data_IF_016859013021
#
_entry.id   IF_016859013021
#
_cell.length_a   1.000
_cell.length_b   1.000
_cell.length_c   1.000
_cell.angle_alpha   90.00
_cell.angle_beta   90.00
_cell.angle_gamma   90.00
#
_symmetry.space_group_name_H-M   'P 1'
#
loop_
_entity.id
_entity.type
_entity.pdbx_description
1 polymer ?
#
# COMPACT_ATOMS: atom_id res chain seq x y z
N UNK A 1 -11.71 -6.43 -8.59
CA UNK A 1 -10.82 -6.34 -9.28
C UNK A 1 -10.42 -7.14 -9.97
N UNK A 2 -9.53 -7.72 -11.34
CA UNK A 2 -9.35 -8.67 -12.09
C UNK A 2 -8.02 -8.83 -11.93
N UNK A 3 -6.97 -8.08 -11.24
CA UNK A 3 -5.94 -8.66 -11.42
C UNK A 3 -5.73 -9.71 -9.48
N UNK A 4 -6.47 -9.30 -8.83
CA UNK A 4 -6.64 -9.83 -7.67
C UNK A 4 -6.93 -11.00 -7.72
N UNK A 5 -7.92 -11.57 -8.72
CA UNK A 5 -8.39 -13.07 -8.85
C UNK A 5 -7.73 -13.69 -9.64
N UNK A 6 -6.80 -13.12 -10.75
CA UNK A 6 -5.54 -13.89 -11.31
C UNK A 6 -4.44 -14.64 -10.53
N UNK A 7 -3.95 -13.44 -9.36
CA UNK A 7 -3.22 -13.67 -8.44
C UNK A 7 -3.46 -14.81 -7.39
N UNK A 8 -4.56 -15.23 -7.39
CA UNK A 8 -6.05 -16.17 -6.58
C UNK A 8 -5.85 -17.64 -7.41
N UNK A 9 -6.64 -17.15 -8.38
CA UNK A 9 -6.33 -18.45 -9.30
C UNK A 9 -5.27 -18.80 -9.77
N UNK A 10 -4.10 -18.07 -9.96
CA UNK A 10 -3.37 -18.85 -10.70
C UNK A 10 -2.11 -19.19 -9.61
N UNK A 11 -2.13 -18.49 -8.78
CA UNK A 11 -1.31 -18.61 -7.08
C UNK A 11 0.50 -17.66 -7.46
N UNK A 12 0.67 -16.68 -8.27
CA UNK A 12 1.45 -16.49 -8.54
C UNK A 12 1.83 -15.13 -7.94
N UNK A 13 2.64 -14.61 -7.78
CA UNK A 13 3.98 -13.30 -7.41
C UNK A 13 3.06 -12.18 -7.96
N UNK A 14 2.70 -11.24 -7.33
CA UNK A 14 2.47 -9.85 -8.41
C UNK A 14 2.86 -8.94 -7.02
N UNK A 15 4.14 -7.72 -8.25
CA UNK A 15 4.48 -6.58 -7.93
C UNK A 15 3.80 -5.37 -8.50
N UNK A 16 3.56 -4.39 -7.77
CA UNK A 16 2.30 -3.42 -8.38
C UNK A 16 3.15 -2.23 -8.48
N UNK A 17 3.11 -1.28 -8.93
CA UNK A 17 3.75 -0.08 -8.92
C UNK A 17 3.14 1.12 -9.04
N UNK A 18 2.41 2.08 -7.97
CA UNK A 18 1.04 3.01 -8.03
C UNK A 18 1.32 3.95 -6.92
N UNK A 19 0.48 5.11 -7.31
CA UNK A 19 0.64 6.32 -6.23
C UNK A 19 -0.77 6.07 -5.53
N UNK A 20 -1.67 5.19 -6.53
CA UNK A 20 -3.06 5.09 -5.63
C UNK A 20 -3.32 4.09 -4.62
N UNK A 21 -3.29 4.58 -3.15
CA UNK A 21 -3.55 3.86 -2.21
C UNK A 21 -4.80 3.08 -1.87
N UNK A 22 -5.59 3.06 -3.41
CA UNK A 22 -6.88 2.56 -3.31
C UNK A 22 -6.68 1.25 -3.96
N UNK A 23 -5.83 1.33 -4.98
CA UNK A 23 -5.67 0.43 -5.58
C UNK A 23 -4.60 -0.75 -4.47
N UNK A 24 -3.57 -0.44 -4.19
CA UNK A 24 -3.22 -0.86 -3.28
C UNK A 24 -3.65 -1.60 -2.15
N UNK A 25 -4.57 -1.34 -1.33
CA UNK A 25 -5.88 -1.72 -0.68
C UNK A 25 -6.15 -2.84 -0.88
N UNK A 26 -6.81 -2.54 -2.20
CA UNK A 26 -7.23 -3.36 -2.85
C UNK A 26 -6.78 -5.20 -3.42
N UNK A 27 -5.56 -4.82 -3.95
CA UNK A 27 -4.91 -5.97 -4.09
C UNK A 27 -3.55 -6.35 -3.07
N UNK A 28 -2.91 -5.73 -2.55
CA UNK A 28 -1.69 -5.94 -2.30
C UNK A 28 -2.18 -6.07 -0.81
N UNK A 29 -0.62 -7.19 -0.61
CA UNK A 29 -1.01 -7.47 1.45
C UNK A 29 0.32 -6.80 2.16
N UNK A 30 1.50 -6.39 1.04
CA UNK A 30 3.15 -5.93 1.76
C UNK A 30 2.70 -5.08 0.61
N UNK A 31 2.93 -3.46 1.16
CA UNK A 31 3.76 -2.56 0.62
C UNK A 31 5.18 -1.59 1.19
N UNK A 32 5.91 -1.37 0.01
CA UNK A 32 6.81 -0.18 0.41
C UNK A 32 6.89 0.92 -0.16
N UNK A 33 7.02 1.69 0.58
CA UNK A 33 7.29 3.65 -0.11
C UNK A 33 8.67 3.56 -0.15
N UNK A 34 9.01 4.28 -1.94
CA UNK A 34 10.12 4.68 -1.81
C UNK A 34 10.37 6.05 -2.36
N UNK A 35 11.48 6.32 -2.48
CA UNK A 35 12.16 7.95 -2.71
C UNK A 35 13.41 7.64 -3.36
N UNK A 36 13.99 8.33 -4.33
CA UNK A 36 15.55 8.34 -5.00
C UNK A 36 16.42 7.03 -4.45
N UNK A 37 14.96 5.97 -5.04
CA UNK A 37 15.55 5.08 -5.37
C UNK A 37 15.87 3.85 -4.37
N UNK A 38 15.73 4.43 -3.09
CA UNK A 38 15.58 4.12 -2.14
C UNK A 38 14.70 3.27 -1.24
N UNK A 39 13.78 2.11 -0.68
CA UNK A 39 12.84 1.87 0.16
C UNK A 39 12.83 2.59 1.60
N UNK A 40 12.01 3.43 1.59
CA UNK A 40 11.98 4.52 3.19
C UNK A 40 11.01 3.80 4.19
N UNK A 41 10.09 3.19 3.88
CA UNK A 41 9.45 2.49 4.81
C UNK A 41 8.48 1.29 4.13
N UNK A 42 8.56 0.28 5.37
CA UNK A 42 7.43 -1.42 5.29
C UNK A 42 6.97 -1.47 5.55
N UNK A 43 5.53 -2.08 5.12
CA UNK A 43 4.50 -2.56 6.03
C UNK A 43 3.33 -3.10 5.68
N UNK A 44 3.16 -4.19 6.50
CA UNK A 44 1.61 -4.53 6.26
C UNK A 44 0.36 -4.49 5.96
N UNK A 45 -0.65 -4.12 4.97
CA UNK A 45 -1.82 -3.56 5.04
C UNK A 45 -3.04 -4.14 6.37
N UNK A 46 -2.32 -5.79 6.60
CA UNK A 46 -3.09 -6.23 7.79
C UNK A 46 -2.61 -5.89 9.09
N UNK A 47 -1.70 -5.19 9.48
CA UNK A 47 -1.83 -4.56 10.12
C UNK A 47 -2.14 -3.16 10.53
N UNK A 48 -2.98 -3.33 11.49
CA UNK A 48 -3.94 -1.48 11.96
C UNK A 48 -3.45 -1.11 12.53
N UNK A 49 -2.25 -0.77 12.76
CA UNK A 49 -1.35 0.64 13.12
C UNK A 49 -0.31 0.99 11.94
N UNK A 50 -0.68 1.35 11.28
CA UNK A 50 0.38 1.73 10.01
C UNK A 50 0.11 3.64 10.24
N UNK A 51 1.17 4.01 10.83
CA UNK A 51 1.61 5.55 10.62
C UNK A 51 3.05 6.28 10.07
N UNK A 52 2.38 6.90 9.18
CA UNK A 52 3.60 6.97 8.19
C UNK A 52 4.35 7.78 8.86
N UNK A 53 5.98 7.66 8.60
CA UNK A 53 6.87 8.32 9.18
C UNK A 53 7.69 9.46 8.00
N UNK A 54 8.07 8.71 6.76
CA UNK A 54 8.46 9.86 5.95
C UNK A 54 7.41 11.06 5.23
N UNK A 55 7.89 11.90 4.76
CA UNK A 55 7.54 13.10 3.72
C UNK A 55 5.88 12.33 2.86
N UNK A 56 6.92 11.43 1.67
CA UNK A 56 6.39 10.94 1.17
C UNK A 56 5.04 9.65 0.94
N UNK A 57 5.20 8.72 2.06
CA UNK A 57 4.37 8.60 2.68
C UNK A 57 2.99 9.26 3.02
N UNK A 58 3.19 10.40 4.05
CA UNK A 58 2.23 11.20 4.76
C UNK A 58 1.67 11.65 3.26
N UNK A 59 2.49 12.48 2.52
CA UNK A 59 1.15 13.01 1.08
C UNK A 59 0.48 11.85 0.34
N UNK A 60 0.98 10.75 -0.23
CA UNK A 60 0.51 9.67 -0.28
C UNK A 60 -1.16 9.05 0.59
N UNK A 61 -0.85 9.05 1.40
CA UNK A 61 -1.76 8.69 2.85
C UNK A 61 -2.96 9.85 2.86
N UNK A 62 -2.01 10.96 3.39
CA UNK A 62 -3.37 12.23 3.37
C UNK A 62 -3.87 12.53 2.45
N UNK A 63 -3.54 12.12 1.26
CA UNK A 63 -4.14 12.53 -0.23
C UNK A 63 -6.02 11.32 0.31
N UNK A 64 -5.79 10.62 0.78
CA UNK A 64 -6.35 9.35 1.05
C UNK A 64 -7.00 9.22 2.58
N UNK A 65 -8.15 10.58 2.94
CA UNK A 65 -8.91 10.77 4.08
C UNK A 65 -9.39 9.71 4.64
N UNK A 66 -9.50 8.44 3.99
CA UNK A 66 -9.44 7.65 4.65
C UNK A 66 -9.29 6.73 5.79
N UNK A 67 -7.75 7.23 5.97
CA UNK A 67 -6.90 5.90 6.94
C UNK A 67 -7.05 6.77 8.36
N UNK A 68 -7.49 8.02 8.57
CA UNK A 68 -7.81 8.28 10.10
C UNK A 68 -9.24 8.11 10.34
N UNK A 69 -9.61 6.97 10.74
CA UNK A 69 -11.33 6.32 11.86
C UNK A 69 -10.95 5.45 12.37
N UNK A 70 -10.49 5.54 13.42
CA UNK A 70 -11.04 5.23 14.47
C UNK A 70 -10.68 5.72 16.00
N UNK A 71 -11.02 6.77 16.83
CA UNK A 71 -10.83 6.90 18.20
C UNK A 71 -12.12 6.53 18.44
#
# INVERSE_FOLDING_TARGET
>A
MFLKKINQELNITMVIVTHEMDVVRKICNKVAVMEKGSILEEFSLSDNQYNPKSDIAKLIFNKDKRMILNV
#
